data_IF_058961719971
#
_entry.id   IF_058961719971
#
_cell.length_a   1.000
_cell.length_b   1.000
_cell.length_c   1.000
_cell.angle_alpha   90.00
_cell.angle_beta   90.00
_cell.angle_gamma   90.00
#
_symmetry.space_group_name_H-M   'P 1'
#
loop_
_entity.id
_entity.type
_entity.pdbx_description
1 polymer ?
#
# COMPACT_ATOMS: atom_id res chain seq x y z
N UNK A 1 11.90 17.27 12.27
CA UNK A 1 13.30 17.21 12.25
C UNK A 1 13.40 16.14 11.54
N UNK A 2 14.24 16.69 9.93
CA UNK A 2 14.51 15.68 8.52
C UNK A 2 15.64 14.71 9.10
N UNK A 3 15.20 13.24 8.59
CA UNK A 3 16.34 11.60 8.82
C UNK A 3 16.10 11.79 7.65
N UNK A 4 17.79 11.34 7.60
CA UNK A 4 18.33 11.08 5.69
C UNK A 4 18.20 9.53 5.98
N UNK A 5 16.94 8.83 4.98
CA UNK A 5 17.04 7.49 4.75
C UNK A 5 18.18 6.93 4.22
N UNK A 6 18.82 5.96 3.83
CA UNK A 6 19.99 4.99 2.78
C UNK A 6 18.63 4.09 2.20
N UNK A 7 18.30 5.12 1.33
CA UNK A 7 17.06 4.47 0.39
C UNK A 7 18.13 3.83 -0.79
N UNK A 8 19.09 3.99 -0.97
CA UNK A 8 19.88 3.44 -2.01
C UNK A 8 20.17 1.96 -1.37
N UNK A 9 19.96 2.05 -0.10
CA UNK A 9 20.66 0.27 1.09
C UNK A 9 19.21 0.05 0.93
N UNK A 10 18.06 0.32 0.41
CA UNK A 10 16.91 -0.67 0.31
C UNK A 10 16.93 -2.15 -0.71
N UNK A 11 17.45 -3.25 0.52
CA UNK A 11 17.92 -4.00 -0.32
C UNK A 11 16.37 -4.76 -1.60
N UNK A 12 17.32 -5.21 -2.76
CA UNK A 12 16.29 -5.85 -3.65
C UNK A 12 15.62 -7.02 -2.76
N UNK A 13 15.67 -7.50 -1.79
CA UNK A 13 14.77 -8.24 -1.04
C UNK A 13 13.45 -8.09 -0.72
N UNK A 14 13.75 -6.26 -0.26
CA UNK A 14 12.60 -5.95 -0.07
C UNK A 14 11.32 -6.04 -1.23
N UNK A 15 12.17 -5.50 -2.13
CA UNK A 15 11.27 -5.38 -3.52
C UNK A 15 10.43 -6.80 -4.08
N UNK A 16 11.44 -8.11 -3.75
CA UNK A 16 10.91 -9.29 -3.92
C UNK A 16 9.77 -10.05 -2.99
N UNK A 17 9.86 -9.61 -1.67
CA UNK A 17 9.21 -9.90 -0.55
C UNK A 17 7.57 -8.87 -0.44
N UNK A 18 7.73 -7.99 -1.31
CA UNK A 18 6.79 -6.93 -1.49
C UNK A 18 6.05 -7.71 -2.29
N UNK A 19 6.63 -7.60 -3.35
CA UNK A 19 6.33 -8.27 -5.20
C UNK A 19 5.63 -9.64 -4.93
N UNK A 20 5.87 -10.83 -4.01
CA UNK A 20 5.34 -11.55 -3.79
C UNK A 20 4.12 -11.86 -2.94
N UNK A 21 4.07 -11.18 -1.92
CA UNK A 21 2.52 -10.64 -1.11
C UNK A 21 1.86 -9.79 -1.66
N UNK A 22 2.27 -8.77 -2.64
CA UNK A 22 1.01 -8.08 -3.56
C UNK A 22 0.62 -8.79 -4.40
N UNK A 23 1.44 -10.05 -4.87
CA UNK A 23 0.97 -11.06 -5.99
C UNK A 23 -0.15 -11.64 -5.45
N UNK A 24 -0.01 -12.06 -4.38
CA UNK A 24 -0.76 -12.96 -3.50
C UNK A 24 -2.31 -12.05 -3.56
N UNK A 25 -2.16 -10.93 -3.26
CA UNK A 25 -3.52 -10.49 -3.11
C UNK A 25 -4.26 -10.12 -4.61
N UNK A 26 -3.10 -9.87 -5.71
CA UNK A 26 -3.70 -10.07 -7.22
C UNK A 26 -4.42 -11.20 -7.16
N UNK A 27 -3.88 -12.28 -7.12
CA UNK A 27 -4.52 -13.54 -7.54
C UNK A 27 -6.04 -13.71 -7.28
N UNK A 28 -6.22 -13.05 -6.21
CA UNK A 28 -8.02 -13.34 -5.24
C UNK A 28 -8.92 -12.03 -6.12
N UNK A 29 -7.94 -10.95 -6.39
CA UNK A 29 -8.89 -9.71 -7.30
C UNK A 29 -9.96 -9.81 -7.90
N UNK A 30 -10.88 -9.26 -7.95
CA UNK A 30 -11.94 -9.21 -9.12
C UNK A 30 -11.66 -8.86 -10.04
N UNK A 31 -11.29 -9.16 -11.16
CA UNK A 31 -10.62 -8.72 -12.23
C UNK A 31 -11.91 -8.49 -13.91
N UNK A 32 -11.80 -7.10 -14.57
CA UNK A 32 -13.02 -7.17 -15.58
C UNK A 32 -12.76 -8.53 -16.54
N UNK A 33 -13.65 -8.56 -17.56
CA UNK A 33 -13.73 -9.77 -18.47
C UNK A 33 -12.58 -9.56 -19.52
N UNK A 34 -12.58 -8.14 -19.67
CA UNK A 34 -11.29 -7.59 -20.73
C UNK A 34 -9.92 -7.86 -20.12
N UNK A 35 -9.91 -8.35 -19.28
CA UNK A 35 -8.18 -8.49 -18.65
C UNK A 35 -8.20 -9.86 -18.15
N UNK A 36 -6.76 -10.34 -18.50
CA UNK A 36 -6.43 -11.47 -18.30
C UNK A 36 -5.79 -11.42 -16.91
N UNK A 37 -5.01 -12.56 -16.40
CA UNK A 37 -4.03 -12.17 -15.17
C UNK A 37 -3.34 -11.19 -15.04
N UNK A 38 -3.40 -10.66 -13.41
CA UNK A 38 -2.49 -9.79 -13.57
C UNK A 38 -1.39 -10.11 -12.19
N UNK A 39 0.04 -9.82 -12.87
CA UNK A 39 1.03 -10.02 -11.67
C UNK A 39 1.99 -9.07 -11.87
N UNK A 40 2.69 -8.36 -10.76
CA UNK A 40 3.54 -7.64 -10.55
C UNK A 40 5.19 -8.20 -10.93
N UNK A 41 5.76 -7.91 -12.09
CA UNK A 41 6.90 -8.45 -12.63
C UNK A 41 7.79 -8.19 -11.87
N UNK A 42 8.08 -6.31 -11.40
CA UNK A 42 9.16 -5.73 -10.45
C UNK A 42 8.57 -4.47 -9.74
N UNK A 43 9.47 -4.61 -8.17
CA UNK A 43 9.04 -3.12 -8.00
C UNK A 43 10.68 -2.21 -7.92
N UNK A 44 10.50 -1.18 -8.44
CA UNK A 44 12.16 -0.31 -8.39
C UNK A 44 11.88 0.65 -7.85
N UNK A 45 12.64 0.90 -6.60
CA UNK A 45 12.17 1.80 -5.64
C UNK A 45 13.10 3.21 -6.35
N UNK A 46 13.59 3.37 -7.50
CA UNK A 46 14.43 4.49 -8.06
C UNK A 46 15.49 4.88 -7.21
N UNK A 47 15.79 5.85 -7.14
CA UNK A 47 16.99 6.64 -6.54
C UNK A 47 16.84 7.85 -5.82
N UNK A 48 15.30 8.36 -6.23
CA UNK A 48 15.01 9.80 -5.26
C UNK A 48 13.93 9.02 -3.58
N UNK A 49 14.69 9.47 -2.87
CA UNK A 49 14.38 9.04 -1.57
C UNK A 49 13.17 10.14 -1.29
N UNK A 50 12.24 9.75 -0.63
CA UNK A 50 11.23 10.20 0.36
C UNK A 50 11.88 11.45 1.19
N UNK A 51 11.21 12.57 1.46
CA UNK A 51 11.49 12.96 2.35
C UNK A 51 10.64 13.09 3.97
N UNK A 52 11.44 12.85 5.20
CA UNK A 52 11.15 12.34 6.64
C UNK A 52 11.25 13.37 7.43
N UNK A 53 9.97 13.19 8.14
CA UNK A 53 10.00 14.17 9.53
C UNK A 53 9.61 13.50 10.79
N UNK A 54 10.08 13.43 11.42
CA UNK A 54 9.59 12.73 12.78
C UNK A 54 8.76 14.08 13.70
N UNK A 55 7.33 13.16 13.29
CA UNK A 55 6.64 13.83 14.59
C UNK A 55 6.63 13.99 15.98
N UNK A 56 6.50 12.28 16.12
CA UNK A 56 6.50 12.03 17.50
C UNK A 56 7.52 10.60 18.20
N UNK A 57 7.75 9.95 19.32
CA UNK A 57 8.82 8.78 19.36
C UNK A 57 8.02 8.70 20.98
N UNK A 58 7.27 7.94 20.94
CA UNK A 58 6.99 6.98 22.11
C UNK A 58 6.96 5.46 21.85
N UNK A 59 6.49 5.16 23.67
CA UNK A 59 6.40 3.62 22.92
C UNK A 59 5.76 2.70 22.56
N UNK A 60 5.82 1.47 22.03
CA UNK A 60 4.79 0.54 21.30
C UNK A 60 3.66 0.43 21.73
N UNK A 61 3.07 0.82 20.77
CA UNK A 61 1.33 0.50 21.40
C UNK A 61 0.98 -1.04 21.28
N UNK A 62 0.05 -1.19 22.44
CA UNK A 62 -0.52 -2.64 22.56
C UNK A 62 -0.32 -3.31 20.86
N UNK A 63 -1.27 -2.84 20.11
CA UNK A 63 -1.56 -3.22 19.42
C UNK A 63 -0.70 -4.00 18.38
N UNK A 64 0.56 -3.21 18.08
CA UNK A 64 1.49 -3.74 17.38
C UNK A 64 2.22 -5.19 18.05
N UNK A 65 2.71 -4.95 19.40
CA UNK A 65 2.85 -5.93 20.58
C UNK A 65 2.03 -7.51 20.42
N UNK A 66 0.78 -7.02 20.47
CA UNK A 66 -0.23 -8.36 20.40
C UNK A 66 -0.72 -8.96 19.24
N UNK A 67 -0.09 -8.06 17.99
CA UNK A 67 -0.45 -8.50 16.73
C UNK A 67 0.48 -10.14 16.32
N UNK A 68 1.47 -10.14 16.93
CA UNK A 68 2.23 -11.73 16.94
C UNK A 68 1.92 -13.16 18.13
N UNK A 69 1.09 -12.17 19.22
CA UNK A 69 0.12 -13.28 20.14
C UNK A 69 -0.96 -13.96 19.18
N UNK A 70 -0.93 -14.71 18.39
CA UNK A 70 -2.04 -15.21 18.09
C UNK A 70 -2.49 -16.18 18.99
N UNK A 71 -2.34 -15.94 20.26
CA UNK A 71 -2.83 -16.61 21.26
C UNK A 71 -4.39 -16.07 21.42
N UNK A 72 -5.37 -16.97 20.59
CA UNK A 72 -6.73 -16.79 20.61
C UNK A 72 -6.88 -17.38 22.39
N UNK A 73 -7.09 -16.36 22.55
CA UNK A 73 -8.28 -15.85 24.20
C UNK A 73 -9.32 -14.84 23.56
N UNK A 74 -10.47 -15.84 23.44
CA UNK A 74 -11.50 -15.23 23.14
C UNK A 74 -12.45 -14.92 24.82
N UNK A 75 -12.27 -13.97 25.23
CA UNK A 75 -12.88 -13.64 26.61
C UNK A 75 -14.01 -12.86 26.01
N UNK A 76 -15.08 -13.65 26.03
CA UNK A 76 -16.69 -13.28 25.99
C UNK A 76 -17.42 -13.50 27.64
N UNK A 77 -16.72 -12.24 28.33
CA UNK A 77 -17.10 -12.26 29.95
C UNK A 77 -17.31 -10.59 30.51
N UNK A 78 -18.50 -10.48 31.30
CA UNK A 78 -19.07 -9.44 31.19
C UNK A 78 -17.94 -8.32 31.88
N UNK A 79 -18.17 -7.23 32.06
CA UNK A 79 -17.17 -5.67 32.65
C UNK A 79 -17.59 -6.07 34.12
N UNK A 80 -16.92 -6.45 34.68
CA UNK A 80 -17.15 -6.14 36.58
C UNK A 80 -15.20 -5.49 36.85
N UNK A 81 -15.90 -4.23 37.64
CA UNK A 81 -14.84 -3.34 38.13
C UNK A 81 -13.91 -4.17 39.77
N UNK A 82 -13.00 -4.42 39.16
CA UNK A 82 -12.40 -4.20 40.83
C UNK A 82 -10.81 -4.48 40.92
N UNK A 83 -10.09 -3.10 41.11
CA UNK A 83 -9.22 -2.84 42.37
C UNK A 83 -8.04 -3.58 41.66
N UNK A 84 -6.91 -2.93 41.31
CA UNK A 84 -5.78 -3.22 41.96
C UNK A 84 -4.82 -4.08 41.89
N UNK A 85 -3.85 -4.34 40.58
CA UNK A 85 -2.67 -5.10 40.71
C UNK A 85 -1.62 -4.00 40.27
N UNK A 86 -0.93 -3.97 41.31
CA UNK A 86 0.64 -3.24 41.30
C UNK A 86 1.33 -4.16 40.41
N UNK A 87 1.86 -4.13 38.53
CA UNK A 87 2.16 -4.53 38.23
C UNK A 87 3.42 -4.17 38.24
N UNK A 88 4.59 -4.83 38.86
CA UNK A 88 5.76 -4.70 38.72
C UNK A 88 6.85 -4.38 37.48
N UNK A 89 7.56 -3.21 37.73
CA UNK A 89 8.30 -2.75 36.21
C UNK A 89 8.80 -4.37 35.99
N UNK A 90 8.38 -5.17 34.90
CA UNK A 90 9.66 -5.73 34.49
C UNK A 90 10.61 -5.12 33.86
N UNK A 91 11.48 -5.74 34.63
CA UNK A 91 13.23 -5.02 34.50
C UNK A 91 13.73 -5.90 33.34
N UNK A 92 13.08 -5.22 32.29
CA UNK A 92 13.46 -5.34 30.83
C UNK A 92 14.97 -5.67 30.65
N UNK A 93 15.57 -6.74 30.64
CA UNK A 93 16.95 -7.42 30.34
C UNK A 93 17.54 -7.18 28.69
N UNK A 94 16.79 -6.07 28.11
CA UNK A 94 16.68 -5.91 26.55
C UNK A 94 17.88 -5.21 26.29
N UNK A 95 18.66 -5.72 25.53
CA UNK A 95 19.63 -5.05 24.61
C UNK A 95 19.70 -4.05 23.71
N UNK A 96 17.90 -3.68 23.12
CA UNK A 96 18.00 -2.52 22.13
C UNK A 96 17.01 -2.21 22.79
N UNK A 97 15.78 -0.87 23.18
CA UNK A 97 14.81 -0.23 23.35
C UNK A 97 14.09 -0.33 21.97
N UNK A 98 12.56 -0.81 22.69
CA UNK A 98 11.57 -1.04 21.67
C UNK A 98 10.60 0.27 21.73
N UNK A 99 10.79 0.90 20.14
CA UNK A 99 10.28 2.09 19.87
C UNK A 99 9.27 2.21 18.85
N UNK A 100 8.31 3.19 19.01
CA UNK A 100 7.28 3.87 18.41
C UNK A 100 7.63 4.89 17.72
N UNK A 101 7.62 5.15 16.45
CA UNK A 101 7.89 6.58 15.73
C UNK A 101 6.46 6.76 14.84
N UNK A 102 6.08 7.94 14.65
CA UNK A 102 5.55 9.11 13.85
C UNK A 102 6.24 9.66 13.23
N UNK A 103 6.41 9.22 11.56
CA UNK A 103 6.47 9.88 10.79
C UNK A 103 5.50 10.19 10.03
N UNK A 104 6.12 11.29 9.22
CA UNK A 104 6.01 12.10 8.15
C UNK A 104 6.31 12.03 6.89
N UNK A 105 6.01 11.09 5.65
CA UNK A 105 6.72 11.12 4.71
C UNK A 105 6.21 11.63 3.32
N UNK A 106 7.05 12.39 2.84
CA UNK A 106 6.93 13.24 1.18
C UNK A 106 7.73 12.77 0.56
N UNK A 107 6.56 12.47 -0.54
CA UNK A 107 7.43 11.27 -1.60
C UNK A 107 7.08 11.94 -2.90
N UNK A 108 7.99 12.63 -3.51
CA UNK A 108 7.99 13.20 -5.40
C UNK A 108 9.00 12.50 -6.28
N UNK A 109 8.98 11.18 -6.01
CA UNK A 109 10.66 10.35 -6.72
C UNK A 109 9.84 9.82 -7.65
N UNK A 110 10.90 8.26 -8.20
CA UNK A 110 10.68 7.75 -9.50
C UNK A 110 10.52 6.67 -9.50
N UNK A 111 9.41 5.81 -8.52
CA UNK A 111 9.34 4.39 -8.18
C UNK A 111 8.39 3.92 -9.32
N UNK A 112 8.66 3.13 -9.76
CA UNK A 112 8.12 2.00 -10.41
C UNK A 112 7.47 0.99 -10.24
N UNK A 113 6.51 0.51 -10.83
CA UNK A 113 5.79 -0.88 -10.17
C UNK A 113 5.79 -1.66 -11.97
N UNK A 114 5.82 -2.32 -12.90
CA UNK A 114 5.86 -3.11 -13.69
C UNK A 114 5.00 -3.83 -13.42
N UNK A 115 4.10 -4.31 -13.85
CA UNK A 115 3.06 -5.22 -14.41
C UNK A 115 3.12 -5.93 -15.43
N UNK A 116 2.37 -7.09 -15.56
CA UNK A 116 2.20 -8.06 -16.68
C UNK A 116 0.74 -8.22 -16.63
N UNK A 117 0.22 -8.19 -17.47
CA UNK A 117 -1.49 -8.72 -17.94
C UNK A 117 -1.93 -8.71 -19.21
N UNK A 118 -2.99 -9.96 -19.47
CA UNK A 118 -3.28 -9.94 -21.25
C UNK A 118 -4.67 -8.99 -21.30
N UNK A 119 -4.56 -7.97 -22.20
CA UNK A 119 -5.68 -8.15 -22.88
C UNK A 119 -6.66 -8.95 -23.71
N UNK A 120 -7.93 -9.41 -22.80
CA UNK A 120 -8.89 -10.10 -23.63
C UNK A 120 -9.77 -9.24 -24.74
N UNK A 121 -10.00 -10.40 -25.59
CA UNK A 121 -10.81 -9.41 -26.46
C UNK A 121 -12.07 -10.86 -26.36
N UNK A 122 -13.12 -9.83 -26.77
CA UNK A 122 -14.62 -10.76 -26.53
C UNK A 122 -15.19 -10.76 -28.11
N UNK A 123 -14.53 -10.89 -29.25
CA UNK A 123 -15.37 -10.49 -30.15
C UNK A 123 -14.81 -10.82 -30.86
N UNK A 124 -15.73 -11.88 -31.77
CA UNK A 124 -16.55 -11.87 -32.21
C UNK A 124 -16.78 -13.18 -30.95
N UNK A 125 -16.84 -13.76 -30.23
CA UNK A 125 -16.52 -14.64 -29.12
C UNK A 125 -15.96 -14.26 -27.54
N UNK A 126 -16.77 -14.71 -26.76
CA UNK A 126 -16.14 -14.85 -25.82
C UNK A 126 -14.49 -15.07 -25.65
N UNK A 127 -13.64 -15.03 -25.06
CA UNK A 127 -12.60 -14.94 -24.84
C UNK A 127 -11.63 -15.92 -25.98
N UNK A 128 -12.02 -14.56 -27.38
CA UNK A 128 -11.58 -15.14 -28.75
C UNK A 128 -10.00 -14.85 -28.76
N UNK A 129 -9.84 -13.47 -28.39
CA UNK A 129 -7.81 -14.22 -28.44
C UNK A 129 -7.82 -13.09 -27.46
N UNK A 130 -6.39 -13.09 -27.08
CA UNK A 130 -5.58 -12.28 -25.90
C UNK A 130 -4.59 -11.69 -26.32
N UNK A 131 -4.12 -10.58 -26.19
CA UNK A 131 -2.76 -9.88 -26.24
C UNK A 131 -1.53 -9.43 -24.96
N UNK A 132 -0.90 -9.81 -24.90
CA UNK A 132 0.38 -9.54 -24.06
C UNK A 132 0.29 -8.01 -23.88
N UNK A 133 0.01 -7.51 -22.71
CA UNK A 133 -0.37 -6.10 -22.54
C UNK A 133 1.24 -5.94 -21.23
N UNK A 134 1.81 -5.12 -21.17
CA UNK A 134 3.30 -4.87 -20.14
C UNK A 134 2.31 -3.24 -19.37
N UNK A 135 2.14 -3.15 -18.50
CA UNK A 135 1.89 -2.00 -17.93
C UNK A 135 2.74 -1.29 -16.66
N UNK A 136 3.28 -0.17 -16.31
CA UNK A 136 3.96 0.49 -14.83
C UNK A 136 3.71 1.73 -15.16
N UNK A 137 3.48 1.13 -13.72
CA UNK A 137 2.63 2.80 -12.57
C UNK A 137 4.30 3.26 -12.50
N UNK A 138 3.66 4.40 -12.75
CA UNK A 138 4.77 6.09 -12.67
C UNK A 138 4.34 6.97 -11.73
N UNK A 139 5.09 8.25 -11.54
CA UNK A 139 4.83 9.77 -11.02
C UNK A 139 4.29 9.54 -9.78
N UNK A 140 4.27 8.28 -8.97
CA UNK A 140 3.79 8.42 -7.60
C UNK A 140 4.16 9.44 -7.05
N UNK A 141 3.39 10.21 -6.11
CA UNK A 141 3.25 10.98 -5.25
C UNK A 141 2.58 11.24 -4.54
N UNK A 142 3.06 11.22 -2.61
CA UNK A 142 2.38 11.20 -1.78
C UNK A 142 2.89 11.72 -0.56
N UNK A 143 1.87 12.16 0.14
CA UNK A 143 2.49 13.26 1.57
C UNK A 143 1.60 12.13 2.97
N UNK A 144 2.02 11.63 3.56
CA UNK A 144 1.64 10.28 4.23
C UNK A 144 2.11 10.22 5.45
N UNK A 145 1.57 10.09 6.87
CA UNK A 145 1.56 9.97 7.83
C UNK A 145 1.72 8.36 8.39
N UNK A 146 2.62 7.75 9.14
CA UNK A 146 3.18 6.78 8.91
C UNK A 146 3.10 6.08 10.26
N UNK A 147 3.50 4.81 11.13
CA UNK A 147 3.79 4.72 12.49
C UNK A 147 5.08 3.42 11.91
N UNK A 148 6.00 3.40 12.48
CA UNK A 148 6.98 2.59 12.70
C UNK A 148 7.13 2.07 14.23
N UNK A 149 6.87 1.10 14.31
CA UNK A 149 7.27 0.42 15.57
C UNK A 149 8.23 -0.76 15.78
N UNK A 150 9.32 -0.30 16.04
CA UNK A 150 10.28 -1.38 16.23
C UNK A 150 10.56 -1.97 17.45
N UNK A 151 10.35 -3.73 17.25
CA UNK A 151 10.04 -4.48 18.37
C UNK A 151 11.74 -5.12 18.80
N UNK A 152 12.98 -4.20 19.25
CA UNK A 152 14.20 -4.42 19.41
C UNK A 152 14.45 -5.55 19.98
N UNK A 153 13.47 -6.24 20.72
CA UNK A 153 13.67 -7.12 21.78
C UNK A 153 13.07 -8.89 20.51
N UNK A 154 13.14 -8.36 19.78
CA UNK A 154 12.31 -9.75 18.58
C UNK A 154 12.75 -9.39 17.16
N UNK A 155 13.45 -8.54 16.87
CA UNK A 155 14.37 -8.16 15.38
C UNK A 155 13.35 -8.18 14.71
N UNK A 156 12.31 -7.50 14.96
CA UNK A 156 11.42 -6.63 13.78
C UNK A 156 10.50 -5.37 14.29
N UNK A 157 10.27 -5.33 13.33
CA UNK A 157 9.33 -3.71 12.79
C UNK A 157 8.36 -4.11 12.45
N UNK A 158 7.14 -3.51 12.62
CA UNK A 158 5.96 -3.11 11.68
C UNK A 158 5.85 -1.28 10.87
N UNK A 159 5.36 -1.40 10.29
CA UNK A 159 5.47 0.10 9.27
C UNK A 159 3.41 -0.25 9.02
N UNK A 160 3.20 0.82 9.07
CA UNK A 160 1.37 1.07 8.79
C UNK A 160 0.98 2.71 8.27
N UNK A 161 0.35 2.58 7.19
CA UNK A 161 -0.06 4.52 7.26
C UNK A 161 -1.24 4.50 7.65
N UNK A 162 -1.40 5.73 8.09
CA UNK A 162 -2.49 6.78 8.65
C UNK A 162 -3.34 7.01 7.79
N UNK A 163 -4.83 6.86 7.61
CA UNK A 163 -5.72 7.52 7.41
C UNK A 163 -5.22 8.77 7.31
N UNK A 164 -4.94 9.30 5.78
CA UNK A 164 -5.05 11.33 5.64
C UNK A 164 -6.83 11.88 5.98
N UNK A 165 -6.18 12.95 6.20
CA UNK A 165 -7.75 13.77 6.99
C UNK A 165 -8.86 14.17 5.44
N UNK A 166 -10.07 13.65 5.48
CA UNK A 166 -10.50 14.12 4.57
C UNK A 166 -10.35 15.76 3.95
N UNK A 167 -9.92 15.62 2.77
CA UNK A 167 -10.10 17.27 2.52
C UNK A 167 -11.55 17.72 2.23
N UNK A 168 -11.50 18.92 2.61
CA UNK A 168 -13.03 19.56 2.35
C UNK A 168 -12.98 20.00 1.33
N UNK A 169 -11.91 20.00 0.16
CA UNK A 169 -11.92 20.82 -0.87
C UNK A 169 -12.75 19.99 -1.85
N UNK A 170 -13.70 20.53 -2.83
CA UNK A 170 -14.21 19.45 -4.14
C UNK A 170 -13.26 18.87 -4.96
N UNK A 171 -13.20 17.47 -5.01
CA UNK A 171 -12.08 16.91 -6.11
C UNK A 171 -13.03 17.41 -7.62
N UNK A 172 -12.46 18.14 -8.37
CA UNK A 172 -12.10 18.42 -9.88
C UNK A 172 -11.81 17.09 -10.34
N UNK A 173 -12.97 15.99 -10.89
CA UNK A 173 -12.43 15.16 -11.72
C UNK A 173 -12.26 15.81 -13.37
N UNK A 174 -11.11 15.54 -13.72
CA UNK A 174 -10.16 15.66 -14.89
C UNK A 174 -11.12 14.67 -15.72
N UNK A 175 -11.73 13.83 -15.42
CA UNK A 175 -12.44 12.75 -16.70
C UNK A 175 -13.45 13.67 -17.01
N UNK A 176 -13.57 13.94 -18.10
CA UNK A 176 -14.62 14.60 -19.01
C UNK A 176 -16.08 13.67 -19.51
N UNK A 177 -15.96 12.84 -18.71
CA UNK A 177 -17.27 12.02 -18.70
C UNK A 177 -18.36 11.82 -17.80
N UNK A 178 -19.27 13.27 -19.06
CA UNK A 178 -20.73 13.63 -18.24
C UNK A 178 -21.57 13.03 -17.36
N UNK A 179 -21.03 13.08 -16.36
CA UNK A 179 -22.10 12.55 -14.90
C UNK A 179 -21.63 13.21 -13.90
N UNK A 180 -21.39 14.51 -13.45
CA UNK A 180 -20.70 15.26 -12.31
C UNK A 180 -21.96 14.95 -11.13
N UNK A 181 -21.63 14.37 -10.23
CA UNK A 181 -22.01 14.32 -9.45
C UNK A 181 -21.07 15.09 -8.40
N UNK A 182 -21.29 16.20 -7.52
CA UNK A 182 -20.44 17.09 -6.99
C UNK A 182 -20.10 16.54 -6.13
N UNK A 183 -20.70 15.20 -5.26
CA UNK A 183 -20.60 14.83 -3.46
C UNK A 183 -19.48 13.60 -3.65
N UNK A 184 -19.20 12.93 -4.82
CA UNK A 184 -18.75 11.95 -4.48
C UNK A 184 -16.78 12.31 -4.36
N UNK A 185 -16.88 12.38 -2.16
CA UNK A 185 -15.54 11.99 -1.88
C UNK A 185 -15.31 11.51 -2.60
N UNK A 186 -12.97 11.74 -2.39
CA UNK A 186 -12.17 10.79 -2.90
C UNK A 186 -12.19 9.58 -1.98
N UNK A 187 -11.85 8.70 -2.58
CA UNK A 187 -11.67 7.14 -1.71
C UNK A 187 -10.31 7.69 -0.91
N UNK A 188 -10.56 6.47 0.66
CA UNK A 188 -8.87 6.98 1.17
C UNK A 188 -7.70 6.07 0.41
N UNK A 189 -7.72 5.74 -0.84
CA UNK A 189 -6.17 5.24 -1.43
C UNK A 189 -6.30 6.42 -2.22
N UNK A 190 -7.25 7.13 -3.21
CA UNK A 190 -7.09 8.31 -4.07
C UNK A 190 -6.57 9.88 -2.86
N UNK A 191 -6.77 9.48 -1.78
CA UNK A 191 -6.35 10.66 -0.79
C UNK A 191 -4.31 10.46 -0.13
N UNK A 192 -4.45 8.72 -0.35
CA UNK A 192 -2.79 8.40 -0.21
C UNK A 192 -1.82 8.30 -1.02
N UNK A 193 -2.74 7.96 -2.22
CA UNK A 193 -2.03 8.25 -3.36
C UNK A 193 -2.57 9.10 -4.69
N UNK A 194 -2.56 10.29 -4.21
CA UNK A 194 -3.18 11.34 -5.54
C UNK A 194 -2.65 11.50 -6.62
N UNK A 195 -1.21 11.56 -6.87
CA UNK A 195 -0.97 11.21 -7.99
C UNK A 195 0.03 9.87 -8.20
N UNK A 196 -0.46 9.25 -9.67
CA UNK A 196 -0.23 7.62 -9.58
C UNK A 196 -0.63 8.11 -11.53
N UNK A 197 -0.03 7.63 -12.49
CA UNK A 197 -0.08 7.12 -13.62
C UNK A 197 0.41 6.08 -13.99
N UNK A 198 -0.40 5.19 -14.91
CA UNK A 198 -0.33 4.09 -15.91
C UNK A 198 -0.05 4.42 -17.23
N UNK A 199 1.81 3.97 -17.56
CA UNK A 199 1.61 3.91 -18.74
C UNK A 199 1.64 2.69 -19.45
N UNK A 200 1.11 2.23 -20.28
CA UNK A 200 0.96 0.69 -20.85
C UNK A 200 1.78 0.33 -22.11
N UNK A 201 2.13 -0.04 -22.75
CA UNK A 201 2.49 -0.96 -23.89
C UNK A 201 2.04 -2.51 -24.06
N UNK A 202 1.46 -2.16 -25.78
CA UNK A 202 1.46 -3.02 -26.28
C UNK A 202 1.29 -3.12 -28.01
N UNK A 203 1.55 -4.71 -28.16
CA UNK A 203 2.26 -4.68 -29.60
C UNK A 203 0.79 -4.63 -30.58
N UNK A 204 0.23 -4.27 -30.59
CA UNK A 204 -0.94 -4.23 -31.88
C UNK A 204 -1.49 -3.24 -31.62
N UNK A 205 -2.15 -2.41 -32.39
CA UNK A 205 -2.58 -0.78 -32.31
C UNK A 205 -4.09 -0.95 -33.06
N UNK A 206 -4.73 -2.20 -33.12
CA UNK A 206 -6.37 -2.27 -33.05
C UNK A 206 -7.31 -1.12 -32.42
N UNK A 207 -8.29 -0.52 -33.49
CA UNK A 207 -9.13 0.29 -32.60
C UNK A 207 -9.69 -0.31 -31.30
N UNK A 208 -10.13 -1.26 -31.58
CA UNK A 208 -11.09 -1.74 -29.81
C UNK A 208 -9.66 -2.03 -29.13
N UNK A 209 -8.60 -2.40 -29.48
CA UNK A 209 -7.38 -2.86 -28.36
C UNK A 209 -7.02 -0.89 -27.71
N UNK A 210 -7.36 0.11 -28.06
CA UNK A 210 -6.61 1.44 -27.85
C UNK A 210 -7.93 1.69 -26.60
N UNK A 211 -9.08 1.05 -26.82
CA UNK A 211 -10.23 1.60 -26.27
C UNK A 211 -10.40 0.63 -24.35
N UNK A 212 -10.01 -0.42 -24.82
CA UNK A 212 -9.37 -1.42 -23.76
C UNK A 212 -8.60 -0.96 -23.12
N UNK A 213 -7.43 -0.53 -23.67
CA UNK A 213 -6.05 0.24 -23.05
C UNK A 213 -6.44 1.11 -21.86
N UNK A 214 -7.44 2.36 -21.89
CA UNK A 214 -7.34 3.49 -20.54
C UNK A 214 -8.45 2.64 -19.94
N UNK A 215 -9.07 1.86 -20.06
CA UNK A 215 -10.05 1.07 -19.40
C UNK A 215 -8.93 0.38 -18.16
N UNK A 216 -7.79 -0.36 -18.92
CA UNK A 216 -6.67 -0.82 -18.15
C UNK A 216 -6.39 0.15 -17.34
N UNK A 217 -5.71 1.05 -18.03
CA UNK A 217 -5.09 2.09 -16.65
C UNK A 217 -6.32 2.46 -15.69
N UNK A 218 -6.52 2.71 -15.66
CA UNK A 218 -8.05 3.16 -14.93
C UNK A 218 -8.23 2.05 -13.86
N UNK A 219 -8.36 0.88 -14.62
CA UNK A 219 -8.42 -0.36 -13.34
C UNK A 219 -7.10 -0.55 -12.75
N UNK A 220 -5.65 -0.44 -13.26
CA UNK A 220 -5.06 -0.58 -12.29
C UNK A 220 -4.47 0.49 -11.81
N UNK A 221 -4.75 1.52 -11.90
CA UNK A 221 -4.80 3.07 -11.10
C UNK A 221 -5.52 2.54 -9.76
N UNK A 222 -6.94 2.30 -9.92
CA UNK A 222 -8.06 2.01 -8.54
C UNK A 222 -7.31 0.53 -7.89
N UNK A 223 -7.03 -0.53 -8.36
CA UNK A 223 -6.12 -1.58 -7.97
C UNK A 223 -4.86 -1.09 -6.86
N UNK A 224 -3.97 -0.57 -7.44
CA UNK A 224 -2.92 -0.09 -6.74
C UNK A 224 -3.10 0.99 -5.45
N UNK A 225 -4.34 1.58 -5.70
CA UNK A 225 -5.13 2.04 -4.07
C UNK A 225 -5.64 1.13 -3.55
N UNK A 226 -6.20 0.19 -3.91
CA UNK A 226 -7.13 -0.37 -2.78
C UNK A 226 -5.85 -1.39 -2.18
N UNK A 227 -5.00 -1.64 -3.23
CA UNK A 227 -3.97 -2.69 -2.70
C UNK A 227 -3.15 -1.87 -1.14
N UNK A 228 -2.84 -0.90 -1.63
CA UNK A 228 -1.97 0.27 -0.32
C UNK A 228 -3.18 -0.10 0.54
N UNK A 229 -4.39 0.47 0.48
CA UNK A 229 -5.58 0.19 1.48
C UNK A 229 -5.57 -1.17 2.23
N UNK A 230 -5.76 -1.64 1.51
CA UNK A 230 -5.40 -2.99 1.97
C UNK A 230 -4.19 -4.03 2.92
N UNK A 231 -3.09 -3.44 2.61
CA UNK A 231 -1.92 -3.87 2.79
C UNK A 231 -1.14 -2.59 4.03
N UNK A 232 -1.39 -1.68 4.01
CA UNK A 232 -0.74 -0.72 4.97
C UNK A 232 -1.88 0.44 5.81
N UNK A 233 -2.87 0.37 5.18
CA UNK A 233 -3.71 1.23 5.97
C UNK A 233 -3.89 0.75 7.24
N UNK A 234 -3.86 1.79 8.38
CA UNK A 234 -4.44 0.99 9.67
C UNK A 234 -5.57 0.90 9.18
N UNK A 235 -5.85 -0.16 10.55
CA UNK A 235 -5.35 -0.87 11.73
C UNK A 235 -4.30 -1.87 11.03
N UNK A 236 -4.45 -2.36 9.64
CA UNK A 236 -3.26 -3.42 8.60
C UNK A 236 -1.86 -2.66 8.94
N UNK A 237 -0.94 -3.32 9.17
CA UNK A 237 0.52 -3.36 9.18
C UNK A 237 1.18 -4.22 8.86
N UNK A 238 2.42 -3.94 8.32
CA UNK A 238 3.35 -4.90 7.34
C UNK A 238 4.49 -5.28 8.76
N UNK A 239 4.88 -6.38 9.14
CA UNK A 239 5.94 -6.75 9.84
C UNK A 239 6.97 -7.23 8.54
N UNK A 240 8.24 -6.57 9.20
CA UNK A 240 9.40 -7.09 8.59
C UNK A 240 10.46 -7.48 9.91
N UNK A 241 11.27 -8.45 9.30
CA UNK A 241 12.22 -8.71 10.34
C UNK A 241 13.72 -8.58 9.74
N UNK A 242 14.55 -8.29 11.10
CA UNK A 242 16.05 -8.64 10.16
C UNK A 242 16.76 -9.29 11.29
N UNK A 243 17.66 -10.11 10.71
CA UNK A 243 18.65 -11.13 11.55
C UNK A 243 19.79 -10.45 12.10
#
# INVERSE_FOLDING_TARGET
>A
MSIEIDWLSLTPTIAEKLTERLNGLLANLKRPDFLGPIKIQSIDFGDIAPEVEIIDIRDVSRGFRLADNNETHRTTGPVGCSTGSTSKPEEDGHSQPSLQIHLRLTYDGNLRLRFSTALVLNHPSAEFMSLPLKATVIGLGFDAEIILAIEGDRSKFHVTILEPPLSDLPVYDDNLDQNINPSKKPSIGARILPHLLVETEVGNVDRHVLRNVGKVERFLTETTRTLICEEFLYPTFQTFEWD
#
